data_IF_463810153794
#
_entry.id   IF_463810153794
#
_cell.length_a   1.000
_cell.length_b   1.000
_cell.length_c   1.000
_cell.angle_alpha   90.00
_cell.angle_beta   90.00
_cell.angle_gamma   90.00
#
_symmetry.space_group_name_H-M   'P 1'
#
loop_
_entity.id
_entity.type
_entity.pdbx_description
1 polymer ?
#
# COMPACT_ATOMS: atom_id res chain seq x y z
N UNK A 1 23.09 8.29 15.07
CA UNK A 1 23.12 8.25 13.75
C UNK A 1 21.72 8.33 12.91
N UNK A 2 20.99 9.43 12.14
CA UNK A 2 20.12 9.76 11.45
C UNK A 2 19.55 7.75 11.23
N UNK A 3 18.64 7.14 11.22
CA UNK A 3 18.18 6.15 10.99
C UNK A 3 18.39 6.13 9.85
N UNK A 4 19.23 5.06 9.11
CA UNK A 4 19.44 4.97 7.74
C UNK A 4 18.41 4.68 6.53
N UNK A 5 16.88 4.95 6.59
CA UNK A 5 15.58 4.64 6.44
C UNK A 5 15.62 6.03 5.64
N UNK A 6 14.38 5.65 4.63
CA UNK A 6 14.13 6.37 3.85
C UNK A 6 12.57 7.00 3.67
N UNK A 7 12.24 7.76 3.79
CA UNK A 7 10.08 8.26 4.10
C UNK A 7 9.79 8.16 2.66
N UNK A 8 8.92 7.04 2.82
CA UNK A 8 7.53 6.86 1.85
C UNK A 8 6.33 7.33 1.71
N UNK A 9 5.81 7.61 0.96
CA UNK A 9 4.28 7.92 0.56
C UNK A 9 3.76 7.12 0.52
N UNK A 10 3.00 6.46 0.85
CA UNK A 10 1.85 5.30 0.81
C UNK A 10 0.57 6.09 0.71
N UNK A 11 0.18 5.84 -0.53
CA UNK A 11 -1.56 6.15 -0.66
C UNK A 11 -2.63 4.91 -0.83
N UNK A 12 -3.36 4.56 -0.15
CA UNK A 12 -4.37 3.68 0.16
C UNK A 12 -5.31 4.05 -0.59
N UNK A 13 -6.30 3.13 -1.22
CA UNK A 13 -7.41 3.39 -2.41
C UNK A 13 -8.42 2.34 -1.86
N UNK A 14 -9.66 2.54 -0.55
CA UNK A 14 -10.61 1.80 0.05
C UNK A 14 -11.68 1.45 -1.17
N UNK A 15 -12.38 0.19 -1.86
CA UNK A 15 -13.37 -0.15 -2.47
C UNK A 15 -14.31 1.22 -2.51
N UNK A 16 -14.95 1.16 -4.02
CA UNK A 16 -16.03 1.96 -3.26
C UNK A 16 -17.53 0.72 -3.30
N UNK A 17 -17.14 -0.33 -2.50
CA UNK A 17 -18.37 -1.29 -2.53
C UNK A 17 -18.99 -0.92 -1.47
N UNK A 18 -20.36 -1.59 -0.93
CA UNK A 18 -21.19 -1.37 0.36
C UNK A 18 -20.70 -2.03 1.06
N UNK A 19 -19.72 -0.75 2.37
CA UNK A 19 -19.27 -1.74 3.86
C UNK A 19 -17.68 -1.30 3.37
N UNK A 20 -17.34 -1.03 2.20
CA UNK A 20 -15.95 -1.40 2.05
C UNK A 20 -14.79 -0.70 3.30
N UNK A 21 -15.40 0.48 4.13
CA UNK A 21 -14.74 1.09 5.01
C UNK A 21 -14.63 0.46 6.19
N UNK A 22 -13.32 1.14 7.11
CA UNK A 22 -13.22 0.55 8.38
C UNK A 22 -12.76 1.65 9.43
N UNK A 23 -13.50 1.30 10.53
CA UNK A 23 -12.66 2.20 12.24
C UNK A 23 -11.39 1.49 12.35
N UNK A 24 -11.01 -0.30 11.97
CA UNK A 24 -10.10 -0.77 12.97
C UNK A 24 -8.59 -0.29 12.50
N UNK A 25 -7.88 -0.79 13.37
CA UNK A 25 -6.40 -0.39 13.27
C UNK A 25 -5.87 -1.08 12.04
N UNK A 26 -5.22 -0.29 11.07
CA UNK A 26 -4.97 -0.80 9.93
C UNK A 26 -3.49 -1.07 9.74
N UNK A 27 -2.83 -2.08 9.03
CA UNK A 27 -1.73 -2.19 9.13
C UNK A 27 -0.82 -2.67 7.19
N UNK A 28 0.16 -1.72 7.27
CA UNK A 28 1.08 -2.24 6.03
C UNK A 28 1.83 -2.81 6.77
N UNK A 29 2.31 -4.00 5.56
CA UNK A 29 3.89 -5.01 5.88
C UNK A 29 4.41 -5.27 4.56
N UNK A 30 5.95 -4.78 4.91
CA UNK A 30 6.32 -4.57 3.80
C UNK A 30 7.46 -5.57 3.61
N UNK A 31 7.50 -6.34 2.14
CA UNK A 31 8.62 -7.61 2.39
C UNK A 31 9.62 -7.22 1.22
N UNK A 32 10.85 -7.80 1.86
CA UNK A 32 12.09 -7.16 0.91
C UNK A 32 12.69 -8.30 0.23
N UNK A 33 13.59 -8.11 -0.98
CA UNK A 33 13.89 -9.40 -1.41
C UNK A 33 15.20 -9.60 -0.54
N UNK A 34 16.12 -8.58 -0.16
CA UNK A 34 17.44 -9.15 1.37
C UNK A 34 16.56 -9.38 2.02
N UNK A 35 17.47 -10.52 2.69
CA UNK A 35 17.75 -11.41 3.52
C UNK A 35 15.75 -11.90 4.38
N UNK A 36 15.34 -12.13 2.96
CA UNK A 36 13.40 -12.19 2.98
C UNK A 36 13.33 -11.18 4.33
N UNK A 37 13.66 -9.99 4.47
CA UNK A 37 13.23 -9.38 5.76
C UNK A 37 11.91 -8.59 5.46
N UNK A 38 11.11 -8.43 6.89
CA UNK A 38 9.70 -7.69 6.28
C UNK A 38 9.94 -6.53 7.39
N UNK A 39 8.97 -5.75 7.54
CA UNK A 39 8.67 -4.36 8.13
C UNK A 39 6.75 -4.31 8.62
N UNK A 40 6.38 -3.61 9.59
CA UNK A 40 5.03 -3.65 9.86
C UNK A 40 5.16 -2.18 9.97
N UNK A 41 3.52 -1.23 9.81
CA UNK A 41 3.58 -0.48 9.98
C UNK A 41 1.98 0.15 10.60
N UNK A 42 2.06 0.34 11.67
CA UNK A 42 0.62 0.98 11.96
C UNK A 42 0.18 2.00 11.17
N UNK A 43 -1.16 2.10 9.97
CA UNK A 43 -1.31 3.61 9.30
C UNK A 43 -2.18 3.44 10.38
N UNK A 44 -2.01 5.44 10.05
CA UNK A 44 -2.90 6.19 10.74
C UNK A 44 -2.73 7.63 11.23
N UNK A 45 -3.37 8.52 10.54
CA UNK A 45 -3.47 10.20 10.83
C UNK A 45 -4.19 10.29 12.14
N UNK A 46 -3.91 10.85 13.15
CA UNK A 46 -4.40 11.50 14.37
C UNK A 46 -5.35 12.42 14.10
N UNK A 47 -6.43 12.32 14.24
CA UNK A 47 -8.05 13.08 13.89
C UNK A 47 -8.41 13.11 12.83
N UNK A 48 -8.42 12.10 11.67
CA UNK A 48 -8.70 11.72 10.79
C UNK A 48 -9.39 11.04 10.18
N UNK A 49 -10.95 10.59 9.73
CA UNK A 49 -11.35 9.19 9.61
C UNK A 49 -10.94 8.61 8.15
N UNK A 50 -10.11 7.55 8.12
CA UNK A 50 -9.12 7.31 7.47
C UNK A 50 -10.32 5.95 6.89
N UNK A 51 -9.37 5.39 5.69
CA UNK A 51 -10.10 4.05 4.85
C UNK A 51 -11.58 4.31 4.81
N UNK A 52 -12.42 5.18 4.73
CA UNK A 52 -13.17 5.25 4.12
C UNK A 52 -13.94 4.71 2.74
N UNK A 53 -15.16 4.33 2.80
CA UNK A 53 -15.64 3.64 1.17
C UNK A 53 -15.29 4.78 0.08
N UNK A 54 -14.88 4.29 -0.92
CA UNK A 54 -14.51 5.07 -1.70
C UNK A 54 -13.34 6.06 -1.88
N UNK A 55 -12.67 6.10 -0.38
CA UNK A 55 -11.38 7.41 -0.28
C UNK A 55 -10.07 6.72 -0.57
N UNK A 56 -9.19 8.00 -0.65
CA UNK A 56 -7.43 7.74 -0.38
C UNK A 56 -6.95 8.29 0.36
N UNK A 57 -6.52 7.34 1.21
CA UNK A 57 -5.76 7.54 2.45
C UNK A 57 -4.11 7.54 2.06
N UNK A 58 -3.57 8.41 2.89
CA UNK A 58 -2.44 8.75 2.75
C UNK A 58 -1.82 8.99 3.90
N UNK A 59 -0.35 8.66 3.90
CA UNK A 59 0.55 7.98 5.00
C UNK A 59 1.92 8.40 5.00
N UNK A 60 2.82 8.54 5.80
CA UNK A 60 4.03 8.61 5.64
C UNK A 60 4.76 7.66 6.58
N UNK A 61 5.87 6.40 5.91
CA UNK A 61 6.48 5.49 6.47
C UNK A 61 7.76 6.20 6.65
N UNK A 62 8.69 5.41 7.36
CA UNK A 62 10.32 5.31 7.09
C UNK A 62 10.31 3.89 7.06
N UNK A 63 11.02 3.12 5.80
CA UNK A 63 11.64 2.21 5.19
C UNK A 63 12.90 1.80 4.78
N UNK A 64 13.46 1.02 5.72
CA UNK A 64 14.82 0.91 6.26
C UNK A 64 15.50 0.18 4.74
N UNK A 65 15.01 -0.38 3.67
CA UNK A 65 15.28 -1.08 2.87
C UNK A 65 14.88 -0.40 1.31
N UNK A 66 15.03 -0.54 0.19
CA UNK A 66 14.23 0.08 -1.09
C UNK A 66 13.93 -1.02 -2.33
N UNK A 67 14.39 -2.45 -2.07
CA UNK A 67 14.00 -3.60 -3.15
C UNK A 67 12.79 -4.05 -2.49
N UNK A 68 11.79 -3.82 -2.56
CA UNK A 68 10.66 -4.01 -2.22
C UNK A 68 9.94 -4.73 -3.40
N UNK A 69 9.66 -6.27 -2.83
CA UNK A 69 9.44 -7.45 -3.30
C UNK A 69 7.34 -7.25 -3.24
N UNK A 70 7.21 -7.50 -2.15
CA UNK A 70 5.28 -7.12 -2.03
C UNK A 70 5.28 -6.55 -0.99
N UNK A 71 4.18 -6.56 -1.12
CA UNK A 71 3.20 -5.78 0.38
C UNK A 71 1.83 -6.72 1.01
N UNK A 72 1.83 -6.35 2.26
CA UNK A 72 0.45 -7.33 2.69
C UNK A 72 -0.41 -6.65 3.43
N UNK A 73 -1.32 -6.64 3.29
CA UNK A 73 -2.39 -5.61 4.64
C UNK A 73 -3.02 -6.18 4.99
N UNK A 74 -3.76 -5.78 7.05
CA UNK A 74 -3.91 -6.72 7.95
C UNK A 74 -4.67 -5.47 8.26
N UNK A 75 -5.86 -5.86 8.76
CA UNK A 75 -6.56 -5.20 10.16
C UNK A 75 -6.50 -6.01 11.24
N UNK A 76 -6.77 -4.89 12.51
CA UNK A 76 -7.03 -5.64 14.02
C UNK A 76 -8.47 -5.33 14.49
N UNK A 77 -8.93 -6.04 14.79
CA UNK A 77 -10.26 -5.52 15.37
C UNK A 77 -10.39 -4.66 16.63
N UNK A 78 -11.56 -3.76 16.94
CA UNK A 78 -11.39 -2.83 17.77
C UNK A 78 -12.78 -3.43 18.40
N UNK A 79 -13.06 -2.25 19.48
CA UNK A 79 -14.92 -1.99 19.81
C UNK A 79 -15.92 -1.25 19.12
N UNK A 80 -15.43 -1.34 17.75
CA UNK A 80 -15.75 -0.42 16.72
C UNK A 80 -16.84 -0.95 15.81
N UNK A 81 -17.88 -0.60 15.32
CA UNK A 81 -18.90 -1.38 14.29
C UNK A 81 -18.57 -1.69 13.07
N UNK A 82 -17.86 -0.51 12.73
CA UNK A 82 -17.41 -1.49 11.12
C UNK A 82 -15.75 -2.03 10.95
N UNK A 83 -15.90 -3.31 10.93
CA UNK A 83 -14.69 -4.24 10.71
C UNK A 83 -14.55 -4.33 9.24
N UNK A 84 -14.72 -4.20 8.56
CA UNK A 84 -14.90 -5.01 7.20
C UNK A 84 -13.66 -3.90 6.41
N UNK A 85 -13.17 -4.07 5.79
CA UNK A 85 -11.84 -3.39 4.68
C UNK A 85 -11.51 -3.85 3.06
N UNK A 86 -12.69 -3.22 2.41
CA UNK A 86 -11.70 -3.52 0.78
C UNK A 86 -10.93 -2.82 0.45
N UNK A 87 -10.01 -3.15 -0.39
CA UNK A 87 -9.07 -2.17 -0.89
C UNK A 87 -8.42 -2.82 -2.54
N UNK A 88 -8.83 -1.86 -3.12
CA UNK A 88 -8.93 -1.53 -4.31
C UNK A 88 -7.10 -1.57 -4.49
N UNK A 89 -6.42 -0.53 -4.50
CA UNK A 89 -4.75 -0.56 -4.50
C UNK A 89 -4.13 -0.02 -3.68
N UNK A 90 -2.87 0.37 -3.82
CA UNK A 90 -1.63 0.75 -2.71
C UNK A 90 -0.51 1.06 -3.61
N UNK A 91 -0.32 2.42 -3.46
CA UNK A 91 0.83 2.95 -4.04
C UNK A 91 1.75 3.20 -3.20
N UNK A 92 3.24 2.84 -3.32
CA UNK A 92 4.27 3.43 -1.81
C UNK A 92 4.99 4.44 -3.62
N UNK A 93 5.54 5.68 -2.64
CA UNK A 93 6.23 6.50 -3.81
C UNK A 93 7.42 6.76 -2.70
N UNK A 94 8.67 7.18 -3.49
CA UNK A 94 9.88 7.58 -2.66
C UNK A 94 10.50 8.61 -3.63
N UNK A 95 10.10 9.72 -3.58
CA UNK A 95 10.31 11.03 -4.18
C UNK A 95 11.69 11.28 -4.35
N UNK A 96 12.65 11.30 -3.39
CA UNK A 96 13.76 11.39 -3.29
C UNK A 96 15.11 10.30 -4.33
N UNK A 97 14.06 8.93 -4.47
CA UNK A 97 14.77 7.97 -4.89
C UNK A 97 14.29 7.93 -6.15
N UNK A 98 13.00 8.28 -6.92
CA UNK A 98 12.33 8.12 -7.72
C UNK A 98 11.72 6.61 -8.17
N UNK A 99 11.22 6.36 -6.92
CA UNK A 99 11.09 4.93 -6.77
C UNK A 99 9.23 4.98 -7.11
N UNK A 100 8.74 4.54 -7.56
CA UNK A 100 7.49 4.11 -7.37
C UNK A 100 6.82 1.90 -7.26
N UNK A 101 6.12 1.67 -6.29
CA UNK A 101 5.42 0.66 -6.69
C UNK A 101 3.70 0.92 -6.19
N UNK A 102 3.59 -0.15 -7.12
CA UNK A 102 1.67 -0.45 -6.93
C UNK A 102 1.42 -2.16 -6.35
N UNK A 103 0.81 -2.14 -5.39
CA UNK A 103 -0.08 -3.35 -4.99
C UNK A 103 -1.84 -3.54 -5.47
N UNK A 104 -2.01 -3.93 -6.08
CA UNK A 104 -3.14 -4.52 -6.63
C UNK A 104 -4.16 -5.63 -5.70
N UNK A 105 -5.25 -5.32 -5.11
CA UNK A 105 -5.74 -5.83 -4.25
C UNK A 105 -7.41 -6.49 -4.53
N UNK A 106 -8.26 -5.45 -4.90
CA UNK A 106 -9.59 -5.93 -5.05
C UNK A 106 -9.93 -6.55 -4.67
N UNK A 107 -10.06 -6.71 -3.37
CA UNK A 107 -11.05 -7.60 -2.10
C UNK A 107 -10.91 -7.14 -1.11
N UNK A 108 -11.55 -7.97 -0.37
CA UNK A 108 -11.90 -7.37 1.13
C UNK A 108 -9.72 -8.02 1.95
N UNK A 109 -9.46 -7.21 2.85
CA UNK A 109 -8.37 -7.68 3.66
C UNK A 109 -9.40 -8.60 5.07
N UNK A 110 -8.18 -9.52 5.22
CA UNK A 110 -8.01 -10.38 6.55
C UNK A 110 -7.26 -9.68 7.80
N UNK A 111 -8.16 -10.36 9.40
CA UNK A 111 -7.69 -9.76 10.52
C UNK A 111 -6.33 -10.62 10.75
N UNK A 112 -6.07 -11.20 9.83
CA UNK A 112 -4.64 -11.76 10.43
C UNK A 112 -3.44 -11.34 9.97
N UNK A 113 -2.23 -11.17 10.95
CA UNK A 113 -1.53 -10.40 10.43
C UNK A 113 -0.21 -11.59 9.31
N UNK A 114 -0.66 -12.78 9.78
CA UNK A 114 0.47 -13.72 9.30
C UNK A 114 -0.49 -14.82 8.68
N UNK A 115 -0.51 -15.53 7.55
CA UNK A 115 -0.64 -14.71 6.47
C UNK A 115 -1.41 -13.25 6.50
N UNK A 116 -0.57 -11.99 6.26
CA UNK A 116 -1.37 -10.76 5.39
C UNK A 116 -2.25 -11.22 4.33
N UNK A 117 -3.11 -10.40 4.08
CA UNK A 117 -3.62 -10.50 2.48
C UNK A 117 -2.62 -9.92 1.79
N UNK A 118 -2.26 -10.45 1.09
CA UNK A 118 -0.87 -10.40 -0.14
C UNK A 118 -1.50 -9.67 -1.39
N UNK A 119 -0.83 -8.16 -1.82
CA UNK A 119 -1.19 -8.26 -2.95
C UNK A 119 -1.13 -9.32 -4.34
N UNK A 120 -1.99 -9.00 -5.01
CA UNK A 120 -2.41 -10.38 -6.16
C UNK A 120 -1.71 -9.90 -7.11
N UNK A 121 -0.94 -8.30 -7.44
CA UNK A 121 -0.16 -8.27 -8.43
C UNK A 121 1.06 -6.99 -7.47
N UNK A 122 2.03 -7.23 -7.83
CA UNK A 122 2.96 -6.27 -7.84
C UNK A 122 3.85 -5.67 -8.13
N UNK A 123 3.47 -4.36 -8.97
CA UNK A 123 4.60 -4.27 -10.26
C UNK A 123 5.44 -2.54 -9.83
N UNK A 124 6.84 -2.73 -10.45
CA UNK A 124 7.50 -1.73 -10.39
C UNK A 124 6.91 -0.73 -11.22
N UNK A 125 6.34 0.94 -11.18
CA UNK A 125 6.24 1.82 -11.83
C UNK A 125 7.25 2.62 -12.18
N UNK A 126 7.15 3.18 -13.63
CA UNK A 126 7.49 4.37 -13.65
C UNK A 126 7.60 5.65 -12.96
N UNK A 127 8.16 6.19 -12.04
CA UNK A 127 8.09 7.48 -11.17
C UNK A 127 6.68 8.26 -11.94
N UNK A 128 6.92 8.95 -13.22
CA UNK A 128 6.25 10.00 -13.56
C UNK A 128 4.71 9.56 -13.42
N UNK A 129 4.36 7.98 -13.67
CA UNK A 129 3.14 8.02 -13.84
C UNK A 129 2.48 7.93 -12.28
N UNK A 130 2.96 7.65 -11.29
CA UNK A 130 2.75 8.17 -9.70
C UNK A 130 2.28 9.16 -8.99
N UNK A 131 2.85 10.41 -10.11
CA UNK A 131 3.83 11.37 -9.75
C UNK A 131 2.17 12.00 -10.73
N UNK A 132 1.39 11.90 -11.55
CA UNK A 132 0.69 12.26 -12.67
C UNK A 132 0.11 11.54 -13.19
N UNK A 133 -0.74 11.28 -12.48
CA UNK A 133 -1.55 9.57 -12.63
C UNK A 133 -2.66 9.98 -14.04
N UNK A 134 -2.61 9.50 -14.85
CA UNK A 134 -4.17 8.94 -15.70
C UNK A 134 -5.36 9.59 -15.25
N UNK A 135 -5.86 10.27 -15.98
CA UNK A 135 -7.30 11.23 -15.72
C UNK A 135 -8.30 10.47 -14.97
N UNK A 136 -9.12 10.95 -13.62
CA UNK A 136 -9.81 9.58 -12.76
C UNK A 136 -10.79 8.96 -13.70
N UNK A 137 -10.92 7.59 -13.24
CA UNK A 137 -11.38 6.59 -14.03
C UNK A 137 -10.71 5.66 -15.01
N UNK A 138 -9.50 6.10 -15.30
CA UNK A 138 -8.49 5.38 -16.26
C UNK A 138 -8.13 4.31 -15.40
N UNK A 139 -8.02 3.08 -15.85
CA UNK A 139 -7.77 1.95 -15.72
C UNK A 139 -6.22 1.81 -15.26
N UNK A 140 -6.18 0.85 -14.25
CA UNK A 140 -4.66 1.19 -13.66
C UNK A 140 -3.58 0.17 -14.54
N UNK A 141 -3.75 -0.19 -15.69
CA UNK A 141 -3.35 -0.79 -16.75
C UNK A 141 -2.64 -0.10 -17.40
N UNK A 142 -3.33 1.58 -17.85
CA UNK A 142 -2.01 2.58 -18.39
C UNK A 142 -0.84 2.93 -17.89
N UNK A 143 -0.89 2.13 -16.43
CA UNK A 143 0.35 2.70 -15.95
C UNK A 143 1.70 1.59 -16.83
N UNK A 144 2.61 2.29 -17.15
CA UNK A 144 4.48 1.94 -17.53
C UNK A 144 4.79 0.96 -16.48
N UNK A 145 4.72 -0.25 -16.36
CA UNK A 145 5.38 -1.09 -15.77
C UNK A 145 6.54 -1.31 -15.78
N UNK A 146 7.83 -0.96 -15.15
CA UNK A 146 9.53 -0.92 -15.09
C UNK A 146 9.13 -2.79 -15.50
N UNK A 147 9.27 -3.49 -16.15
CA UNK A 147 9.55 -4.96 -16.70
C UNK A 147 10.49 -5.47 -15.80
N UNK A 148 11.05 -6.54 -14.77
CA UNK A 148 12.08 -6.14 -13.90
C UNK A 148 12.96 -7.05 -15.20
N UNK A 149 14.13 -6.03 -14.33
CA UNK A 149 15.54 -6.71 -15.19
C UNK A 149 15.48 -8.23 -14.91
N UNK A 150 15.09 -8.55 -16.53
CA UNK A 150 15.27 -9.92 -16.80
C UNK A 150 16.95 -10.00 -17.05
N UNK A 151 17.35 -10.35 -15.97
CA UNK A 151 18.46 -10.91 -15.57
C UNK A 151 18.17 -12.84 -16.18
N UNK A 152 18.69 -13.07 -17.58
CA UNK A 152 18.91 -13.83 -18.76
C UNK A 152 19.34 -15.01 -17.61
#
# INVERSE_FOLDING_TARGET
>A
EPPNGSVWDVVIKTCDDQGAGTDAAAYLKVFYERDHASEIFQLDNPGKNDFERGERSHFKVILNQEDIINIGLFWWPGFTLNEEWCVDWVLLLNSNRDKCYEGIFHRWILHYKDPPTYAVKFHRLVFADCVNPAPEGSQRFHFLRLLGDNTS
#
